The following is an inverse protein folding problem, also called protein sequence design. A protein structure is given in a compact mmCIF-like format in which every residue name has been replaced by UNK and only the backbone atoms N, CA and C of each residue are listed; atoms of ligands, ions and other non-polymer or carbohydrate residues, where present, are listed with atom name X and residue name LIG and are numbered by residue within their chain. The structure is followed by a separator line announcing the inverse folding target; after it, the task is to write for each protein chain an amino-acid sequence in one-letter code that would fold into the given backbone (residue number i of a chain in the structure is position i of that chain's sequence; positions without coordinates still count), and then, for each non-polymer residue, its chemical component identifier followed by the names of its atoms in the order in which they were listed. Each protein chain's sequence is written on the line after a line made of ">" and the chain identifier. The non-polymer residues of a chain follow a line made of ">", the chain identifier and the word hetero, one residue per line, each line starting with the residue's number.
data_IF_292023772819
#
_entry.id   IF_292023772819
#
_cell.length_a   1.000
_cell.length_b   1.000
_cell.length_c   1.000
_cell.angle_alpha   90.00
_cell.angle_beta   90.00
_cell.angle_gamma   90.00
#
_symmetry.space_group_name_H-M   'P 1'
#
loop_
_entity.id
_entity.type
_entity.pdbx_description
1 polymer ?
#
# COMPACT_ATOMS: atom_id res chain seq x y z
N UNK A 1 -0.40 13.55 8.38
CA UNK A 1 -1.80 13.17 8.97
C UNK A 1 -2.40 11.99 8.40
N UNK A 2 -2.24 10.70 8.52
CA UNK A 2 -3.53 9.48 8.28
C UNK A 2 -4.35 9.70 9.13
N UNK A 3 -4.40 8.84 10.21
CA UNK A 3 -5.24 8.67 11.51
C UNK A 3 -6.24 9.71 11.59
N UNK A 4 -6.18 10.85 11.52
CA UNK A 4 -7.07 11.87 12.13
C UNK A 4 -8.09 11.64 10.83
N UNK A 5 -7.59 11.81 9.60
CA UNK A 5 -8.41 11.66 8.27
C UNK A 5 -9.25 10.41 8.08
N UNK A 6 -8.64 9.52 8.07
CA UNK A 6 -9.25 7.87 8.88
C UNK A 6 -10.40 8.08 9.43
N UNK A 7 -10.67 9.43 10.40
CA UNK A 7 -12.11 8.94 11.51
C UNK A 7 -12.81 9.80 10.80
N UNK A 8 -12.95 10.46 9.53
CA UNK A 8 -13.83 11.25 9.04
C UNK A 8 -14.24 10.82 7.58
N UNK A 9 -13.61 9.66 6.84
CA UNK A 9 -14.33 8.79 5.93
C UNK A 9 -15.29 7.67 6.79
N UNK A 10 -16.33 7.30 6.29
CA UNK A 10 -17.32 6.54 6.21
C UNK A 10 -16.61 5.16 5.89
N UNK A 11 -15.61 4.91 5.01
CA UNK A 11 -15.38 3.75 4.22
C UNK A 11 -14.03 4.09 3.34
N UNK A 12 -13.46 2.98 3.30
CA UNK A 12 -12.07 3.08 2.60
C UNK A 12 -12.43 1.84 1.39
N UNK A 13 -12.36 2.16 0.17
CA UNK A 13 -12.41 1.57 -0.92
C UNK A 13 -10.93 1.43 -1.82
N UNK A 14 -10.32 2.35 -1.92
CA UNK A 14 -9.29 2.60 -2.56
C UNK A 14 -8.21 3.30 -1.23
N UNK A 15 -6.70 2.76 -0.99
CA UNK A 15 -5.53 3.49 -0.09
C UNK A 15 -4.56 3.71 -0.90
N UNK A 16 -3.76 4.63 -1.28
CA UNK A 16 -2.50 5.03 -1.65
C UNK A 16 -1.45 5.37 -0.84
N UNK A 17 -0.30 4.55 -0.97
CA UNK A 17 0.84 4.89 -0.56
C UNK A 17 1.75 5.56 -1.43
N UNK A 18 2.39 6.56 -1.23
CA UNK A 18 3.40 7.34 -1.77
C UNK A 18 3.69 8.25 -0.63
N UNK A 19 3.80 8.01 0.60
CA UNK A 19 4.46 8.66 1.73
C UNK A 19 5.87 8.34 1.97
N UNK A 20 6.23 8.25 3.11
CA UNK A 20 7.58 7.85 3.99
C UNK A 20 8.13 6.28 3.28
N UNK A 21 9.01 6.32 3.08
CA UNK A 21 9.28 4.62 2.39
C UNK A 21 10.40 4.02 3.67
N UNK A 22 10.49 4.14 4.96
CA UNK A 22 11.20 3.46 5.88
C UNK A 22 10.02 2.39 5.65
N UNK A 23 10.52 0.92 6.45
CA UNK A 23 9.78 -0.38 6.79
C UNK A 23 8.78 0.12 7.56
N UNK A 24 9.26 0.71 8.83
CA UNK A 24 8.13 0.97 9.81
C UNK A 24 6.65 2.06 9.02
N UNK A 25 7.01 2.75 8.84
CA UNK A 25 5.95 3.77 8.20
C UNK A 25 4.92 2.92 6.83
N UNK A 26 5.93 2.06 5.96
CA UNK A 26 5.14 1.50 5.25
C UNK A 26 3.82 0.20 5.79
N UNK A 27 4.57 -0.13 6.84
CA UNK A 27 3.92 -1.52 7.56
C UNK A 27 2.97 -1.02 8.83
N UNK A 28 3.44 0.38 9.11
CA UNK A 28 2.38 1.05 9.96
C UNK A 28 0.59 1.65 9.17
N UNK A 29 1.13 2.50 8.26
CA UNK A 29 -0.14 2.81 7.19
C UNK A 29 -0.91 1.55 6.80
N UNK A 30 0.18 0.29 6.38
CA UNK A 30 -0.87 -0.79 5.71
C UNK A 30 -1.30 -1.28 6.47
N UNK A 31 -1.40 -1.65 7.92
CA UNK A 31 -1.64 -2.08 8.88
C UNK A 31 -2.86 -1.26 9.33
N UNK A 32 -2.74 -0.15 9.26
CA UNK A 32 -3.53 0.69 9.96
C UNK A 32 -5.23 0.73 8.87
N UNK A 33 -5.05 1.07 7.64
CA UNK A 33 -5.66 1.30 6.53
C UNK A 33 -6.33 -0.28 5.90
N UNK A 34 -5.75 -1.61 6.47
CA UNK A 34 -6.27 -2.67 5.89
C UNK A 34 -7.55 -3.26 6.27
N UNK A 35 -7.34 -2.82 8.12
CA UNK A 35 -8.42 -2.92 8.30
C UNK A 35 -9.72 -2.12 8.59
N UNK A 36 -9.59 -0.90 7.68
CA UNK A 36 -10.65 0.26 7.23
C UNK A 36 -11.14 -0.02 5.74
N UNK A 37 -10.20 -1.08 4.88
CA UNK A 37 -10.54 -1.12 4.18
C UNK A 37 -11.61 -2.06 3.55
N UNK A 38 -13.21 -1.24 3.12
CA UNK A 38 -13.35 -2.47 2.39
C UNK A 38 -13.39 -3.45 1.95
N UNK A 39 -14.24 -5.08 2.06
CA UNK A 39 -14.23 -6.34 1.30
C UNK A 39 -14.32 -6.12 -0.45
N UNK A 40 -12.91 -6.73 -0.75
CA UNK A 40 -12.47 -6.02 -2.45
C UNK A 40 -11.59 -5.01 -2.89
N UNK A 41 -11.51 -4.54 -1.32
CA UNK A 41 -10.63 -2.81 -1.43
C UNK A 41 -9.69 -2.95 -1.86
N UNK A 42 -8.95 -1.94 -1.87
CA UNK A 42 -7.59 -2.35 -3.03
C UNK A 42 -6.34 -1.12 -1.75
N UNK A 43 -5.09 -1.63 -1.85
CA UNK A 43 -4.48 -0.63 -1.52
C UNK A 43 -3.54 -1.52 -2.38
N UNK A 44 -2.90 0.16 -2.74
CA UNK A 44 -1.52 0.75 -3.64
C UNK A 44 -0.60 1.25 -3.28
N UNK A 45 0.46 0.67 -3.56
CA UNK A 45 1.78 1.38 -2.88
C UNK A 45 3.14 1.52 -4.20
N UNK A 46 3.75 2.96 -3.94
CA UNK A 46 4.65 3.51 -4.74
C UNK A 46 5.69 2.70 -4.12
N UNK A 47 6.72 2.54 -5.05
CA UNK A 47 8.22 2.06 -4.71
C UNK A 47 8.41 0.88 -3.68
N UNK A 48 7.45 -0.66 -3.90
CA UNK A 48 7.70 -1.35 -2.93
C UNK A 48 9.12 -1.91 -2.92
N UNK A 49 9.96 -1.35 -3.93
CA UNK A 49 11.44 -2.48 -3.67
C UNK A 49 12.07 -1.77 -2.52
N UNK A 50 11.94 -0.20 -2.15
CA UNK A 50 12.77 0.50 -1.37
C UNK A 50 12.83 -0.50 0.15
N UNK A 51 12.10 -1.28 0.45
CA UNK A 51 12.76 -2.11 1.16
C UNK A 51 11.57 -3.50 1.18
N UNK A 52 11.20 -4.22 2.39
CA UNK A 52 10.49 -5.64 2.05
C UNK A 52 8.97 -5.63 2.60
N UNK A 53 8.67 -4.04 3.54
CA UNK A 53 7.10 -4.22 4.15
C UNK A 53 6.09 -4.58 3.17
N UNK A 54 5.78 -4.38 1.70
CA UNK A 54 4.74 -4.79 0.91
C UNK A 54 5.14 -6.04 0.90
N UNK A 55 6.53 -7.12 0.74
CA UNK A 55 6.47 -8.39 0.32
C UNK A 55 5.53 -9.18 1.46
N UNK A 56 5.98 -8.19 2.90
CA UNK A 56 6.21 -8.94 4.45
C UNK A 56 4.64 -8.70 4.65
N UNK A 57 3.94 -7.75 4.27
CA UNK A 57 2.92 -7.48 4.25
C UNK A 57 1.61 -8.17 3.96
N UNK A 58 1.74 -8.67 2.59
CA UNK A 58 1.44 -9.90 1.56
C UNK A 58 1.24 -11.14 2.56
N UNK A 59 2.47 -11.45 3.08
CA UNK A 59 2.55 -12.81 3.64
C UNK A 59 1.23 -12.60 5.37
N UNK A 60 1.20 -12.17 5.45
CA UNK A 60 0.35 -11.94 6.93
C UNK A 60 -1.08 -11.63 6.24
N UNK A 61 -1.01 -10.67 5.45
CA UNK A 61 -2.81 -10.36 4.88
C UNK A 61 -3.76 -11.70 3.81
N UNK A 62 -2.47 -12.43 3.25
CA UNK A 62 -2.78 -13.43 2.31
C UNK A 62 -3.98 -12.38 1.20
N UNK A 63 -3.61 -11.54 0.31
CA UNK A 63 -4.85 -10.87 -0.04
C UNK A 63 -5.04 -11.65 -1.29
N UNK A 64 -6.65 -11.48 -1.79
CA UNK A 64 -7.00 -12.14 -2.64
C UNK A 64 -6.54 -11.97 -4.06
N UNK A 65 -5.57 -10.95 -4.54
CA UNK A 65 -4.79 -10.34 -5.78
C UNK A 65 -4.02 -9.68 -5.33
N UNK A 66 -3.08 -9.75 -6.15
CA UNK A 66 -1.49 -9.26 -5.73
C UNK A 66 -0.96 -8.68 -7.65
N UNK A 67 -0.70 -8.06 -7.72
CA UNK A 67 -0.18 -7.20 -8.58
C UNK A 67 1.27 -6.26 -8.67
N UNK A 68 2.34 -6.25 -9.45
CA UNK A 68 3.48 -5.42 -9.68
C UNK A 68 3.64 -4.92 -10.78
N UNK A 69 3.97 -4.05 -10.74
CA UNK A 69 3.87 -2.57 -12.52
C UNK A 69 5.22 -2.18 -12.20
N UNK A 70 5.69 -2.29 -13.51
CA UNK A 70 7.15 -1.48 -13.36
C UNK A 70 6.97 -0.21 -13.94
N UNK A 71 6.53 0.95 -13.43
CA UNK A 71 6.90 1.92 -14.01
C UNK A 71 8.03 2.47 -14.13
N UNK A 72 8.36 3.51 -15.36
CA UNK A 72 9.43 3.95 -15.93
C UNK A 72 9.70 5.64 -15.88
N UNK A 73 10.45 5.85 -15.68
CA UNK A 73 10.10 7.64 -15.45
C UNK A 73 11.20 7.63 -16.35
N UNK A 74 11.02 9.17 -17.10
CA UNK A 74 11.51 9.81 -18.19
C UNK A 74 13.02 9.39 -18.14
N UNK A 75 13.58 9.78 -17.22
CA UNK A 75 14.96 9.67 -16.50
C UNK A 75 15.40 8.33 -16.05
N UNK A 76 15.65 6.92 -16.39
CA UNK A 76 16.18 6.17 -15.74
C UNK A 76 16.22 5.19 -14.99
N UNK A 77 15.21 5.88 -13.72
CA UNK A 77 14.50 5.31 -12.23
C UNK A 77 14.01 4.50 -12.63
N UNK A 78 13.51 3.21 -12.30
CA UNK A 78 12.25 2.20 -11.97
C UNK A 78 11.61 2.75 -10.85
N UNK A 79 10.19 2.77 -11.09
CA UNK A 79 9.67 2.66 -9.71
C UNK A 79 8.92 1.11 -9.57
N UNK A 80 8.31 0.66 -8.59
CA UNK A 80 7.44 -0.45 -8.85
C UNK A 80 6.71 -0.37 -7.82
N UNK A 81 5.35 -0.48 -9.01
CA UNK A 81 4.11 -0.33 -7.72
C UNK A 81 3.61 -1.82 -7.33
N UNK A 82 3.20 -1.78 -6.22
CA UNK A 82 2.46 -2.85 -5.34
C UNK A 82 0.68 -2.78 -5.70
N UNK A 83 0.16 -3.68 -5.73
CA UNK A 83 -1.49 -3.34 -5.98
C UNK A 83 -2.30 -5.08 -5.61
N UNK A 84 -2.54 -5.04 -4.18
CA UNK A 84 -3.40 -5.66 -3.64
C UNK A 84 -5.01 -5.46 -3.44
N UNK A 85 -5.19 -6.73 -3.39
CA UNK A 85 -6.64 -6.05 -3.22
C UNK A 85 -7.04 -7.71 -1.80
N UNK A 86 -7.77 -6.77 -0.96
CA UNK A 86 -8.44 -7.76 0.26
C UNK A 86 -9.57 -8.00 -0.76
#
# INVERSE_FOLDING_TARGET
>A
MLVPLLRTVKSVDVFVHDSEHSYQNMMWEFKTVWGLLNNGGILISDDITCNRAFSDFCKIVRPTYIMTYWARYRVGTYNVIGIIRK
#
